data_IF_014698604795
#
_entry.id   IF_014698604795
#
_cell.length_a   1.000
_cell.length_b   1.000
_cell.length_c   1.000
_cell.angle_alpha   90.00
_cell.angle_beta   90.00
_cell.angle_gamma   90.00
#
_symmetry.space_group_name_H-M   'P 1'
#
loop_
_entity.id
_entity.type
_entity.pdbx_description
1 polymer ?
#
# COMPACT_ATOMS: atom_id res chain seq x y z
N UNK A 1 -17.55 1.40 3.31
CA UNK A 1 -17.88 3.06 3.17
C UNK A 1 -16.68 3.19 2.66
N UNK A 2 -15.84 4.43 2.21
CA UNK A 2 -14.75 4.96 1.51
C UNK A 2 -14.42 5.67 2.98
N UNK A 3 -14.97 5.92 4.46
CA UNK A 3 -14.50 6.72 5.32
C UNK A 3 -14.25 5.98 6.42
N UNK A 4 -14.06 4.97 6.41
CA UNK A 4 -13.08 3.62 7.30
C UNK A 4 -11.45 3.91 7.00
N UNK A 5 -11.42 3.71 8.11
CA UNK A 5 -9.72 3.60 8.10
C UNK A 5 -9.15 2.40 7.38
N UNK A 6 -8.38 2.37 6.86
CA UNK A 6 -7.85 0.83 5.60
C UNK A 6 -6.96 0.71 6.65
N UNK A 7 -5.74 1.62 7.07
CA UNK A 7 -4.73 1.33 7.74
C UNK A 7 -4.25 2.09 8.90
N UNK A 8 -3.28 1.80 9.94
CA UNK A 8 -2.59 2.79 10.85
C UNK A 8 -1.16 2.56 10.51
N UNK A 9 0.13 3.41 10.35
CA UNK A 9 1.46 2.89 9.96
C UNK A 9 1.85 3.53 11.30
N UNK A 10 2.68 3.34 12.22
CA UNK A 10 3.38 4.53 13.10
C UNK A 10 4.83 4.97 12.74
N UNK A 11 4.78 5.63 12.91
CA UNK A 11 6.72 6.78 12.67
C UNK A 11 7.06 7.38 14.03
N UNK A 12 8.19 7.06 13.47
CA UNK A 12 9.15 7.91 14.73
C UNK A 12 8.82 8.96 14.94
N UNK A 13 8.39 9.34 16.08
CA UNK A 13 7.92 10.72 16.37
C UNK A 13 9.34 11.05 17.27
N UNK A 14 9.66 12.58 16.50
CA UNK A 14 10.48 13.69 17.00
C UNK A 14 10.35 13.80 18.70
N UNK A 15 9.90 13.44 19.28
CA UNK A 15 9.41 13.54 20.50
C UNK A 15 9.21 12.39 21.41
N UNK A 16 10.01 11.17 20.87
CA UNK A 16 10.13 9.69 21.08
C UNK A 16 9.04 8.92 20.99
N UNK A 17 7.64 9.55 21.17
CA UNK A 17 6.44 8.34 21.42
C UNK A 17 6.14 8.72 19.91
N UNK A 18 6.03 7.29 19.10
CA UNK A 18 5.53 7.18 18.16
C UNK A 18 4.08 7.82 17.42
N UNK A 19 3.78 7.66 16.67
CA UNK A 19 2.55 8.79 16.19
C UNK A 19 2.09 7.95 14.87
N UNK A 20 0.61 7.61 14.90
CA UNK A 20 -0.02 6.88 13.96
C UNK A 20 -0.42 7.56 13.24
N UNK A 21 -0.15 7.62 11.84
CA UNK A 21 -0.95 7.50 10.75
C UNK A 21 -1.89 6.84 10.23
N UNK A 22 -3.05 7.47 10.57
CA UNK A 22 -4.75 6.90 9.96
C UNK A 22 -4.70 7.02 9.04
N UNK A 23 -5.23 6.36 7.71
CA UNK A 23 -5.42 6.63 6.49
C UNK A 23 -6.15 5.51 6.29
N UNK A 24 -7.92 6.36 5.50
CA UNK A 24 -8.86 5.81 5.13
C UNK A 24 -8.92 5.24 3.97
N UNK A 25 -9.55 4.41 3.54
CA UNK A 25 -10.41 3.56 2.26
C UNK A 25 -10.11 4.22 1.14
N UNK A 26 -10.65 5.82 1.04
CA UNK A 26 -10.82 6.49 -0.24
C UNK A 26 -9.50 6.93 -0.37
N UNK A 27 -8.58 7.02 0.79
CA UNK A 27 -7.22 7.81 0.24
C UNK A 27 -6.65 6.64 -0.27
N UNK A 28 -6.14 5.54 0.27
CA UNK A 28 -5.75 4.51 -0.33
C UNK A 28 -6.02 3.98 -1.82
N UNK A 29 -7.61 3.92 -1.80
CA UNK A 29 -7.75 3.75 -3.25
C UNK A 29 -7.76 4.76 -4.24
N UNK A 30 -7.53 6.15 -4.00
CA UNK A 30 -6.98 7.13 -4.96
C UNK A 30 -6.01 6.77 -5.10
N UNK A 31 -4.80 6.69 -4.10
CA UNK A 31 -3.50 6.69 -4.46
C UNK A 31 -3.25 5.44 -5.64
N UNK A 32 -3.52 4.57 -5.23
CA UNK A 32 -3.61 3.17 -6.17
C UNK A 32 -4.17 3.02 -7.46
N UNK A 33 -5.57 4.08 -7.43
CA UNK A 33 -5.90 4.26 -9.21
C UNK A 33 -5.13 5.68 -9.67
N UNK A 34 -4.25 6.73 -8.73
CA UNK A 34 -3.37 7.30 -9.60
C UNK A 34 -2.07 6.67 -9.68
N UNK A 35 -1.58 5.83 -9.17
CA UNK A 35 -0.20 4.72 -9.82
C UNK A 35 -0.82 4.17 -10.96
N UNK A 36 -2.16 3.21 -10.65
CA UNK A 36 -2.28 2.79 -11.97
C UNK A 36 -2.83 3.70 -13.82
N UNK A 37 -3.01 4.56 -13.25
CA UNK A 37 -3.09 5.66 -13.98
C UNK A 37 -1.61 6.44 -14.75
N UNK A 38 -0.63 5.86 -14.06
CA UNK A 38 0.75 6.67 -14.26
C UNK A 38 1.47 5.71 -14.70
N UNK A 39 1.54 4.54 -13.76
CA UNK A 39 2.19 3.06 -14.75
C UNK A 39 1.31 1.88 -14.26
N UNK A 40 0.26 1.58 -15.68
CA UNK A 40 -0.29 1.07 -15.68
C UNK A 40 0.64 -0.77 -15.43
N UNK A 41 0.18 -1.47 -14.56
CA UNK A 41 0.51 -2.54 -14.69
C UNK A 41 -0.86 -3.35 -15.69
N UNK A 42 -0.44 -4.06 -15.83
CA UNK A 42 -1.39 -5.43 -17.11
C UNK A 42 -1.12 -6.56 -15.86
N UNK A 43 -1.86 -7.80 -16.12
CA UNK A 43 -2.17 -9.12 -15.42
C UNK A 43 -1.20 -9.93 -15.93
N UNK A 44 0.00 -9.45 -16.55
CA UNK A 44 1.15 -10.23 -17.12
C UNK A 44 2.58 -9.63 -15.85
N UNK A 45 2.24 -8.54 -15.24
CA UNK A 45 3.14 -8.18 -14.00
C UNK A 45 3.14 -9.07 -12.92
N UNK A 46 4.13 -8.77 -12.07
CA UNK A 46 4.51 -9.18 -10.83
C UNK A 46 5.15 -8.16 -10.24
N UNK A 47 4.45 -8.16 -8.78
CA UNK A 47 4.72 -7.04 -7.83
C UNK A 47 5.48 -7.83 -6.42
N UNK A 48 6.77 -7.50 -6.08
CA UNK A 48 7.47 -8.24 -4.89
C UNK A 48 6.75 -7.60 -3.97
N UNK A 49 6.43 -7.92 -2.45
CA UNK A 49 6.07 -7.69 -1.82
C UNK A 49 8.01 -8.01 -1.07
N UNK A 50 8.53 -6.73 -1.07
CA UNK A 50 9.94 -6.81 -0.20
C UNK A 50 9.76 -5.71 0.74
N UNK A 51 9.23 -4.91 1.08
CA UNK A 51 9.17 -3.74 2.30
C UNK A 51 8.15 -4.73 3.15
N UNK A 52 8.84 -4.63 4.55
CA UNK A 52 8.44 -4.94 5.79
C UNK A 52 6.48 -4.54 5.94
N UNK A 53 5.81 -4.89 6.10
CA UNK A 53 4.40 -4.75 6.25
C UNK A 53 3.90 -3.32 7.31
N UNK A 54 4.87 -2.86 8.13
CA UNK A 54 4.83 -2.24 8.62
C UNK A 54 5.24 -0.62 8.19
N UNK A 55 5.65 -0.60 6.98
CA UNK A 55 6.15 0.52 6.56
C UNK A 55 5.29 0.81 4.92
N UNK A 56 4.84 2.13 4.82
CA UNK A 56 4.16 2.31 3.69
C UNK A 56 4.11 2.26 2.70
N UNK A 57 5.67 2.07 1.71
CA UNK A 57 5.48 0.80 0.60
C UNK A 57 4.73 -0.05 0.57
N UNK A 58 4.69 -1.08 1.93
CA UNK A 58 4.15 -2.32 1.57
C UNK A 58 2.53 -1.87 1.27
N UNK A 59 2.02 -0.97 1.25
CA UNK A 59 0.56 -1.05 0.58
C UNK A 59 0.60 -1.23 -1.13
N UNK A 60 0.79 -0.19 -1.47
CA UNK A 60 1.23 -0.44 -3.18
C UNK A 60 1.86 -1.80 -2.95
N UNK A 61 2.34 -2.38 -2.86
CA UNK A 61 2.70 -3.55 -3.41
C UNK A 61 2.02 -4.85 -2.65
N UNK A 62 1.35 -4.69 -1.73
CA UNK A 62 -0.21 -5.81 -1.31
C UNK A 62 -1.24 -5.67 -1.78
N UNK A 63 -1.89 -4.61 -2.59
CA UNK A 63 -3.05 -4.04 -3.23
C UNK A 63 -2.86 -3.39 -4.62
N UNK A 64 -1.50 -3.02 -5.10
CA UNK A 64 -2.05 -2.26 -6.49
C UNK A 64 -2.20 -3.68 -7.20
N UNK A 65 -1.40 -4.43 -7.05
CA UNK A 65 -1.82 -5.89 -8.25
C UNK A 65 -3.17 -6.18 -8.63
N UNK A 66 -3.97 -6.69 -7.48
CA UNK A 66 -5.47 -6.28 -7.59
C UNK A 66 -6.63 -5.81 -8.39
N UNK A 67 -6.00 -4.52 -8.79
CA UNK A 67 -6.54 -3.82 -10.50
C UNK A 67 -6.85 -4.15 -11.19
N UNK A 68 -5.21 -4.59 -11.69
CA UNK A 68 -5.37 -5.26 -12.99
C UNK A 68 -5.26 -6.47 -13.22
N UNK A 69 -5.67 -7.32 -12.17
CA UNK A 69 -5.60 -8.79 -12.10
C UNK A 69 -4.57 -9.06 -12.29
N UNK A 70 -3.14 -8.47 -11.92
CA UNK A 70 -1.44 -9.25 -11.78
C UNK A 70 -1.53 -10.11 -10.68
N UNK A 71 0.03 -10.43 -10.39
CA UNK A 71 -0.13 -11.16 -9.16
C UNK A 71 0.98 -10.62 -8.07
N UNK A 72 0.95 -11.05 -7.49
CA UNK A 72 2.05 -10.75 -6.11
C UNK A 72 2.49 -11.58 -5.82
N UNK A 73 4.36 -11.25 -5.57
CA UNK A 73 5.47 -12.61 -5.04
C UNK A 73 5.88 -12.15 -3.59
N UNK A 74 5.36 -13.06 -2.41
CA UNK A 74 5.96 -12.97 -1.30
C UNK A 74 7.23 -13.66 -1.10
N UNK A 75 8.56 -12.50 -1.03
CA UNK A 75 9.60 -12.50 -1.23
C UNK A 75 10.28 -13.48 0.53
N UNK A 76 10.88 -14.56 0.31
CA UNK A 76 10.83 -15.46 1.54
C UNK A 76 11.98 -14.43 2.71
N UNK A 77 11.64 -15.05 3.75
CA UNK A 77 12.30 -14.10 4.47
C UNK A 77 13.45 -14.73 4.87
#
# INVERSE_FOLDING_TARGET
>A
DGGSLAYVIYTSGSTGTPKGVAVEHRQAAAFLSGMQRQFPLTEDDVIVLKSSFSFDASIWQLFWWMIPGASMYLLPQ
#
